data_IF_741149593088
#
_entry.id   IF_741149593088
#
_cell.length_a   1.000
_cell.length_b   1.000
_cell.length_c   1.000
_cell.angle_alpha   90.00
_cell.angle_beta   90.00
_cell.angle_gamma   90.00
#
_symmetry.space_group_name_H-M   'P 1'
#
loop_
_entity.id
_entity.type
_entity.pdbx_description
1 polymer ?
#
# COMPACT_ATOMS: atom_id res chain seq x y z
N UNK A 1 31.23 -24.65 -20.05
CA UNK A 1 31.07 -24.72 -18.79
C UNK A 1 29.82 -25.33 -18.92
N UNK A 2 29.73 -26.54 -18.38
CA UNK A 2 27.88 -26.98 -18.51
C UNK A 2 27.34 -26.67 -17.60
N UNK A 3 26.03 -26.32 -18.04
CA UNK A 3 24.62 -25.75 -16.99
C UNK A 3 23.85 -26.71 -16.24
N UNK A 4 23.77 -26.83 -15.32
CA UNK A 4 23.39 -28.05 -14.76
C UNK A 4 21.73 -27.65 -14.30
N UNK A 5 20.61 -28.57 -14.56
CA UNK A 5 19.55 -27.80 -14.06
C UNK A 5 19.18 -28.44 -12.40
N UNK A 6 18.86 -27.83 -11.84
CA UNK A 6 18.21 -28.33 -10.25
C UNK A 6 16.60 -28.40 -10.66
N UNK A 7 16.30 -29.83 -10.93
CA UNK A 7 15.34 -30.28 -10.62
C UNK A 7 14.62 -29.93 -9.48
N UNK A 8 13.63 -28.90 -9.17
CA UNK A 8 12.87 -29.41 -7.75
C UNK A 8 11.93 -30.52 -7.56
N UNK A 9 12.40 -31.29 -6.90
CA UNK A 9 11.31 -32.16 -6.16
C UNK A 9 10.58 -31.78 -5.43
N UNK A 10 9.21 -32.12 -5.80
CA UNK A 10 7.84 -31.87 -4.49
C UNK A 10 8.14 -32.55 -3.30
N UNK A 11 7.59 -31.72 -1.91
CA UNK A 11 7.90 -32.83 -1.17
C UNK A 11 7.26 -33.87 -0.48
N UNK A 12 5.89 -33.54 -1.72
CA UNK A 12 4.84 -35.22 -1.66
C UNK A 12 5.66 -35.99 -2.12
N UNK A 13 6.80 -35.90 -3.50
CA UNK A 13 7.29 -36.92 -3.82
C UNK A 13 8.10 -37.59 -3.58
N UNK A 14 8.87 -36.87 -2.10
CA UNK A 14 9.69 -37.46 -1.36
C UNK A 14 9.39 -38.33 0.02
N UNK A 15 8.01 -38.26 0.16
CA UNK A 15 7.36 -39.12 1.51
C UNK A 15 6.76 -40.22 0.86
N UNK A 16 6.60 -40.47 -0.84
CA UNK A 16 6.34 -41.35 -1.16
C UNK A 16 7.62 -42.11 -1.90
N UNK A 17 8.58 -41.66 -1.86
CA UNK A 17 9.77 -42.22 -1.84
C UNK A 17 10.44 -43.03 -1.08
N UNK A 18 9.75 -42.63 0.20
CA UNK A 18 10.47 -43.27 1.56
C UNK A 18 9.31 -44.01 1.77
N UNK A 19 7.97 -44.11 1.66
CA UNK A 19 6.97 -45.20 1.61
C UNK A 19 7.45 -45.90 0.64
N UNK A 20 8.10 -46.23 -0.40
CA UNK A 20 8.53 -46.75 -1.30
C UNK A 20 9.57 -48.02 -0.86
N UNK A 21 10.75 -46.90 -0.10
CA UNK A 21 11.69 -47.85 0.69
C UNK A 21 11.58 -48.21 2.04
N UNK A 22 10.90 -47.72 2.81
CA UNK A 22 9.88 -48.08 3.65
C UNK A 22 9.21 -49.78 3.43
N UNK A 23 8.70 -49.88 2.20
CA UNK A 23 7.73 -50.91 1.48
C UNK A 23 9.24 -52.12 0.96
N UNK A 24 9.87 -51.19 0.16
CA UNK A 24 11.07 -52.37 -0.07
C UNK A 24 11.89 -52.84 1.14
N UNK A 25 12.39 -52.77 2.00
CA UNK A 25 12.86 -53.24 3.08
C UNK A 25 12.15 -54.34 3.86
N UNK A 26 11.54 -55.13 3.05
CA UNK A 26 10.64 -56.34 3.60
C UNK A 26 11.02 -57.95 2.96
N UNK A 27 11.82 -57.86 1.78
CA UNK A 27 11.68 -58.80 1.04
C UNK A 27 13.41 -59.07 0.62
N UNK A 28 14.41 -60.35 0.68
CA UNK A 28 15.80 -60.07 0.44
C UNK A 28 15.81 -61.00 -1.37
N UNK A 29 16.67 -59.90 -1.45
CA UNK A 29 16.82 -59.85 -3.14
C UNK A 29 16.89 -61.46 -3.14
N UNK A 30 16.79 -62.59 -4.34
CA UNK A 30 16.77 -63.16 -4.85
C UNK A 30 18.59 -63.19 -5.84
N UNK A 31 19.74 -63.77 -6.22
CA UNK A 31 20.75 -63.94 -7.26
C UNK A 31 20.50 -63.62 -8.35
N UNK A 32 21.34 -63.33 -9.13
CA UNK A 32 21.26 -62.97 -10.58
C UNK A 32 21.80 -64.45 -11.39
N UNK A 33 20.75 -64.83 -12.19
CA UNK A 33 21.24 -65.35 -13.47
C UNK A 33 20.56 -65.03 -14.63
N UNK A 34 21.58 -64.59 -15.63
CA UNK A 34 20.98 -64.27 -16.69
C UNK A 34 20.49 -64.75 -17.73
N UNK A 35 19.42 -65.13 -18.73
CA UNK A 35 19.22 -64.57 -20.07
C UNK A 35 18.21 -63.74 -20.85
N UNK A 36 18.10 -63.30 -21.52
CA UNK A 36 17.83 -63.08 -23.07
C UNK A 36 16.37 -63.82 -23.84
N UNK A 37 15.26 -63.73 -24.38
CA UNK A 37 15.24 -62.17 -25.29
C UNK A 37 13.84 -62.31 -25.81
N UNK A 38 13.14 -61.22 -26.20
CA UNK A 38 12.43 -61.35 -27.43
C UNK A 38 10.85 -61.83 -27.35
N UNK A 39 9.82 -61.35 -28.10
CA UNK A 39 8.60 -61.32 -29.38
C UNK A 39 7.31 -61.35 -28.65
N UNK A 40 6.54 -60.59 -29.27
CA UNK A 40 5.60 -60.56 -30.13
C UNK A 40 4.06 -61.70 -29.36
N UNK A 41 3.31 -60.59 -29.14
CA UNK A 41 2.22 -60.39 -30.05
C UNK A 41 1.36 -61.67 -30.58
N UNK A 42 -0.06 -61.23 -30.65
CA UNK A 42 -1.00 -62.58 -31.03
C UNK A 42 -1.96 -63.87 -30.52
N UNK A 43 -3.23 -63.67 -30.27
CA UNK A 43 -4.17 -64.66 -30.24
C UNK A 43 -4.54 -64.96 -31.75
N UNK A 44 -5.87 -66.18 -32.90
CA UNK A 44 -6.13 -66.63 -31.60
C UNK A 44 -6.07 -68.14 -32.42
N UNK A 45 -7.63 -68.87 -31.51
CA UNK A 45 -8.30 -69.94 -32.00
C UNK A 45 -7.80 -71.65 -32.63
N UNK A 46 -8.37 -72.26 -31.52
CA UNK A 46 -9.09 -73.72 -32.17
C UNK A 46 -9.13 -75.42 -32.59
N UNK A 47 -9.30 -76.15 -31.95
CA UNK A 47 -9.83 -77.46 -32.12
C UNK A 47 -8.68 -78.52 -32.26
N UNK A 48 -8.78 -79.78 -31.30
CA UNK A 48 -8.10 -80.95 -31.99
C UNK A 48 -8.21 -82.10 -30.62
N UNK A 49 -8.87 -82.79 -30.42
CA UNK A 49 -9.32 -83.62 -29.64
C UNK A 49 -8.33 -85.03 -29.57
N UNK A 50 -7.57 -85.61 -28.64
CA UNK A 50 -7.48 -86.76 -28.11
C UNK A 50 -7.50 -87.23 -27.08
N UNK A 51 -7.95 -88.60 -26.63
CA UNK A 51 -7.67 -88.99 -24.96
C UNK A 51 -7.02 -89.88 -24.34
N UNK A 52 -5.91 -89.68 -23.57
CA UNK A 52 -5.58 -90.87 -22.74
C UNK A 52 -5.68 -90.04 -21.35
N UNK A 53 -6.81 -91.63 -20.79
CA UNK A 53 -6.75 -91.22 -19.25
C UNK A 53 -5.42 -92.05 -18.37
N UNK A 54 -5.15 -90.98 -17.18
CA UNK A 54 -4.91 -91.96 -16.45
C UNK A 54 -4.43 -90.83 -14.62
N UNK A 55 -5.08 -91.93 -14.26
CA UNK A 55 -4.54 -91.52 -12.56
C UNK A 55 -5.10 -90.10 -12.21
N UNK A 56 -5.78 -90.36 -10.86
CA UNK A 56 -5.95 -89.94 -9.75
C UNK A 56 -4.65 -89.16 -8.71
N UNK A 57 -4.56 -88.10 -8.50
CA UNK A 57 -3.81 -87.55 -7.10
C UNK A 57 -4.32 -86.25 -6.98
N UNK A 58 -5.07 -85.59 -5.78
CA UNK A 58 -5.28 -84.59 -5.32
C UNK A 58 -3.64 -84.07 -5.00
N UNK A 59 -2.85 -83.13 -5.71
CA UNK A 59 -1.92 -82.39 -5.28
C UNK A 59 -2.51 -80.92 -4.33
N UNK A 60 -2.37 -80.42 -3.28
CA UNK A 60 -1.70 -79.61 -3.09
C UNK A 60 -3.12 -78.70 -2.50
N UNK A 61 -3.80 -78.42 -1.69
CA UNK A 61 -4.29 -76.71 -0.75
C UNK A 61 -3.16 -75.90 -0.50
N UNK A 62 -1.81 -75.69 -0.70
CA UNK A 62 -1.15 -74.97 -0.51
C UNK A 62 -0.94 -73.82 -1.32
N UNK A 63 -1.01 -73.85 -2.86
CA UNK A 63 -1.67 -72.69 -3.07
C UNK A 63 -2.73 -71.40 -3.03
N UNK A 64 -4.10 -71.83 -2.12
CA UNK A 64 -4.55 -70.84 -1.59
C UNK A 64 -4.88 -70.23 -0.72
N UNK A 65 -3.39 -70.83 0.13
CA UNK A 65 -3.42 -70.21 1.42
C UNK A 65 -2.44 -68.96 1.28
N UNK A 66 -1.46 -68.94 0.62
CA UNK A 66 -0.67 -67.97 -0.06
C UNK A 66 -1.39 -66.59 -0.29
N UNK A 67 -2.08 -67.35 -1.70
CA UNK A 67 -3.01 -66.03 -2.21
C UNK A 67 -4.38 -65.33 -1.18
N UNK A 68 -4.65 -65.52 -0.25
CA UNK A 68 -5.45 -65.71 0.91
C UNK A 68 -4.46 -63.79 1.59
N UNK A 69 -3.35 -64.37 2.02
CA UNK A 69 -2.18 -63.44 2.76
C UNK A 69 -1.79 -62.65 2.34
N UNK A 70 -1.67 -62.64 0.92
CA UNK A 70 -1.32 -61.84 0.16
C UNK A 70 -2.71 -60.67 -0.45
N UNK A 71 -3.62 -61.21 -0.80
CA UNK A 71 -4.92 -60.81 -0.79
C UNK A 71 -4.90 -59.59 0.23
N UNK A 72 -5.36 -60.12 1.55
CA UNK A 72 -5.23 -59.54 2.60
C UNK A 72 -4.12 -58.19 3.24
N UNK A 73 -2.64 -58.53 2.51
CA UNK A 73 -1.99 -57.12 2.53
C UNK A 73 -1.98 -56.32 1.74
N UNK A 74 -2.60 -56.28 0.93
CA UNK A 74 -3.07 -55.51 -0.76
C UNK A 74 -3.89 -54.90 -0.32
N UNK A 75 -5.27 -55.49 0.68
CA UNK A 75 -5.80 -54.90 0.82
C UNK A 75 -5.94 -54.10 1.99
N UNK A 76 -4.98 -54.27 2.91
CA UNK A 76 -4.73 -53.53 3.95
C UNK A 76 -3.88 -52.09 3.69
N UNK A 77 -2.95 -52.81 2.66
CA UNK A 77 -1.99 -51.38 2.31
C UNK A 77 -3.23 -50.49 1.73
N UNK A 78 -3.92 -50.87 0.74
CA UNK A 78 -4.87 -50.00 -0.10
C UNK A 78 -6.08 -49.26 0.68
N UNK A 79 -6.25 -49.54 1.94
CA UNK A 79 -6.94 -49.32 2.95
C UNK A 79 -6.52 -48.36 3.51
N UNK A 80 -4.89 -48.22 3.65
CA UNK A 80 -4.56 -47.18 4.60
C UNK A 80 -3.99 -46.15 3.41
N UNK A 81 -3.70 -46.54 1.95
CA UNK A 81 -3.21 -45.73 1.39
C UNK A 81 -4.88 -44.66 0.77
N UNK A 82 -5.83 -45.28 1.12
CA UNK A 82 -6.88 -44.61 0.97
C UNK A 82 -7.59 -43.48 2.13
N UNK A 83 -6.82 -44.31 3.24
CA UNK A 83 -7.15 -43.16 4.66
C UNK A 83 -6.50 -42.51 4.32
N UNK A 84 -5.09 -42.57 4.49
CA UNK A 84 -3.77 -41.46 4.29
C UNK A 84 -4.46 -40.13 3.03
N UNK A 85 -4.90 -40.88 1.90
CA UNK A 85 -5.36 -39.48 0.94
C UNK A 85 -6.64 -38.77 1.52
N UNK A 86 -7.80 -39.65 1.86
CA UNK A 86 -8.82 -39.18 2.95
C UNK A 86 -8.52 -37.86 3.85
N UNK A 87 -7.68 -38.16 5.09
CA UNK A 87 -6.84 -37.71 5.80
C UNK A 87 -6.06 -36.09 5.05
N UNK A 88 -5.42 -36.32 4.37
CA UNK A 88 -4.92 -35.32 3.61
C UNK A 88 -5.98 -33.93 2.63
N UNK A 89 -6.49 -34.95 2.56
CA UNK A 89 -7.84 -33.98 1.81
C UNK A 89 -8.84 -33.28 2.88
N UNK A 90 -9.41 -34.34 4.03
CA UNK A 90 -9.61 -33.82 5.36
C UNK A 90 -8.94 -32.45 5.54
N UNK A 91 -7.55 -32.42 6.04
CA UNK A 91 -6.83 -31.52 6.39
C UNK A 91 -6.59 -30.23 5.30
N UNK A 92 -6.79 -30.58 4.08
CA UNK A 92 -6.75 -29.75 3.09
C UNK A 92 -7.99 -28.69 3.25
N UNK A 93 -9.02 -29.35 3.29
CA UNK A 93 -10.45 -28.86 3.35
C UNK A 93 -10.58 -28.18 4.49
N UNK A 94 -10.07 -28.62 5.48
CA UNK A 94 -10.31 -27.95 6.76
C UNK A 94 -9.25 -26.30 7.03
N UNK A 95 -8.05 -26.43 6.65
CA UNK A 95 -7.24 -25.63 6.15
C UNK A 95 -8.37 -24.18 5.33
N UNK A 96 -8.91 -24.90 3.98
CA UNK A 96 -9.73 -24.14 3.49
C UNK A 96 -10.86 -23.07 4.09
N UNK A 97 -11.78 -24.42 4.70
CA UNK A 97 -12.35 -23.68 5.28
C UNK A 97 -12.22 -22.63 6.46
N UNK A 98 -11.05 -23.38 7.14
CA UNK A 98 -10.63 -22.14 8.25
C UNK A 98 -9.86 -20.91 7.44
N UNK A 99 -9.14 -20.84 6.48
CA UNK A 99 -9.01 -19.45 5.75
C UNK A 99 -10.08 -18.96 5.28
N UNK A 100 -11.39 -19.65 4.95
CA UNK A 100 -12.35 -18.76 4.40
C UNK A 100 -13.01 -18.01 6.02
N UNK A 101 -13.03 -18.57 6.93
CA UNK A 101 -13.67 -18.14 8.10
C UNK A 101 -12.93 -16.97 8.62
N UNK A 102 -14.26 -16.27 9.25
CA UNK A 102 -13.64 -14.68 10.06
C UNK A 102 -12.49 -14.49 10.55
N UNK A 103 -12.55 -15.75 11.24
CA UNK A 103 -10.99 -16.18 12.04
C UNK A 103 -9.34 -16.17 11.15
N UNK A 104 -9.66 -17.13 10.19
CA UNK A 104 -8.03 -17.25 9.25
C UNK A 104 -8.41 -15.68 8.04
N UNK A 105 -9.67 -14.93 8.04
CA UNK A 105 -9.11 -13.94 7.64
C UNK A 105 -8.77 -12.81 8.19
N UNK A 106 -8.86 -12.94 9.50
CA UNK A 106 -8.47 -11.56 10.79
C UNK A 106 -7.02 -12.52 10.67
N UNK A 107 -6.48 -13.39 10.65
CA UNK A 107 -5.11 -13.54 10.77
C UNK A 107 -4.56 -13.76 9.46
N UNK A 108 -4.77 -13.70 8.49
CA UNK A 108 -3.84 -13.32 7.40
C UNK A 108 -3.50 -11.58 7.48
N UNK A 109 -4.72 -11.01 7.56
CA UNK A 109 -4.53 -9.56 7.48
C UNK A 109 -4.14 -9.16 8.42
N UNK A 110 -3.91 -9.94 10.04
CA UNK A 110 -2.64 -9.44 11.05
C UNK A 110 -1.54 -10.05 9.76
N UNK A 111 -1.67 -10.89 9.88
CA UNK A 111 -0.40 -11.18 9.39
C UNK A 111 0.37 -10.35 8.34
N UNK A 112 -0.48 -9.73 6.94
CA UNK A 112 -0.28 -8.59 6.08
C UNK A 112 0.49 -7.06 6.71
N UNK A 113 -0.35 -6.99 7.55
CA UNK A 113 0.03 -5.41 8.77
C UNK A 113 1.49 -6.06 9.51
N UNK A 114 1.43 -6.85 9.24
CA UNK A 114 2.77 -7.00 10.71
C UNK A 114 4.06 -7.09 9.87
N UNK A 115 3.84 -7.13 8.39
CA UNK A 115 5.09 -7.27 7.37
C UNK A 115 5.89 -5.39 7.76
N UNK A 116 6.99 -5.53 7.79
CA UNK A 116 7.02 -4.08 7.33
C UNK A 116 7.21 -3.07 6.79
N UNK A 117 6.61 -1.85 7.16
CA UNK A 117 6.13 -1.31 6.05
C UNK A 117 7.12 -0.29 4.99
N UNK A 118 6.51 -0.77 3.78
CA UNK A 118 7.73 -0.73 2.36
C UNK A 118 7.32 0.25 1.34
N UNK A 119 7.74 1.60 1.86
CA UNK A 119 7.37 2.65 0.61
C UNK A 119 7.05 2.23 -0.74
N UNK A 120 6.49 3.61 -1.41
CA UNK A 120 6.40 3.14 -3.01
C UNK A 120 7.74 3.45 -3.84
N UNK A 121 8.50 4.29 -3.40
CA UNK A 121 9.54 4.95 -2.91
C UNK A 121 11.18 4.03 -3.05
N UNK A 122 11.97 3.79 -3.92
CA UNK A 122 13.38 3.33 -3.42
C UNK A 122 13.77 4.38 -2.67
N UNK A 123 14.90 4.11 -1.44
CA UNK A 123 15.31 4.80 -0.36
C UNK A 123 16.54 5.90 -1.67
N UNK A 124 17.18 5.24 -2.36
CA UNK A 124 18.20 6.18 -3.08
C UNK A 124 17.79 7.31 -3.63
N UNK A 125 16.23 7.31 -4.41
CA UNK A 125 15.61 8.18 -5.32
C UNK A 125 14.54 9.69 -3.86
N UNK A 126 15.00 9.17 -2.35
CA UNK A 126 14.38 10.25 -1.82
C UNK A 126 15.26 10.79 -0.87
N UNK A 127 15.06 12.42 -1.02
CA UNK A 127 16.30 13.22 -0.19
C UNK A 127 15.50 13.30 1.32
N UNK A 128 16.72 12.98 2.56
CA UNK A 128 16.12 13.13 3.97
C UNK A 128 15.44 14.66 3.99
N UNK A 129 14.23 14.70 4.63
CA UNK A 129 13.40 16.29 4.98
C UNK A 129 13.73 15.96 6.63
N UNK A 130 13.79 17.60 7.42
CA UNK A 130 13.41 17.51 8.77
C UNK A 130 11.93 16.76 9.24
N UNK A 131 11.14 17.47 8.67
CA UNK A 131 9.60 16.93 8.42
C UNK A 131 9.12 14.72 8.50
N UNK A 132 10.22 14.67 7.55
CA UNK A 132 10.05 13.01 7.91
C UNK A 132 10.79 12.57 9.41
N UNK A 133 11.48 13.31 10.06
CA UNK A 133 11.93 13.37 11.59
C UNK A 133 11.01 13.39 12.10
N UNK A 134 9.96 14.56 12.03
CA UNK A 134 9.15 15.17 13.08
C UNK A 134 8.01 14.08 12.55
N UNK A 135 7.57 13.55 11.72
CA UNK A 135 6.58 12.60 11.28
C UNK A 135 7.06 11.18 12.18
N UNK A 136 8.07 10.74 11.98
CA UNK A 136 8.44 9.74 12.88
C UNK A 136 8.66 9.68 14.73
N UNK A 137 8.72 11.24 14.50
CA UNK A 137 8.92 11.15 16.43
C UNK A 137 7.23 11.22 16.86
N UNK A 138 6.66 11.60 15.72
CA UNK A 138 5.11 12.07 16.51
C UNK A 138 4.18 10.94 16.15
N UNK A 139 5.07 9.48 15.64
CA UNK A 139 4.65 7.95 15.69
C UNK A 139 5.06 7.15 16.46
N UNK A 140 6.38 7.73 17.25
CA UNK A 140 6.85 6.75 18.34
C UNK A 140 6.34 7.57 19.47
N UNK A 141 6.25 8.87 19.67
CA UNK A 141 5.32 9.22 21.15
C UNK A 141 4.03 9.37 21.04
N UNK A 142 3.21 8.79 20.33
CA UNK A 142 1.79 8.95 19.84
C UNK A 142 1.16 8.38 21.39
N UNK A 143 0.29 9.31 21.56
CA UNK A 143 -0.96 8.30 22.92
C UNK A 143 -2.03 8.73 22.38
N UNK A 144 -2.64 9.60 21.77
CA UNK A 144 -3.73 10.04 21.15
C UNK A 144 -3.88 10.91 20.40
N UNK A 145 -5.03 11.21 19.38
CA UNK A 145 -5.12 11.86 18.55
C UNK A 145 -5.11 11.63 16.81
N UNK A 146 -5.53 12.09 16.11
CA UNK A 146 -5.65 11.63 14.80
C UNK A 146 -4.15 12.55 14.66
N UNK A 147 -3.50 11.65 13.07
CA UNK A 147 -2.10 13.17 12.81
C UNK A 147 -2.73 13.66 11.46
N UNK A 148 -2.56 15.12 10.73
CA UNK A 148 -3.14 14.99 10.03
C UNK A 148 -1.31 15.78 9.19
N UNK A 149 -1.74 14.93 8.46
CA UNK A 149 -0.09 15.51 7.11
C UNK A 149 -1.03 16.89 6.18
N UNK A 150 -0.57 17.89 6.56
CA UNK A 150 -1.02 18.55 5.45
C UNK A 150 0.27 19.30 4.24
N UNK A 151 -0.41 20.12 3.47
CA UNK A 151 0.66 21.25 2.80
C UNK A 151 0.65 21.38 1.31
N UNK A 152 1.03 21.59 0.62
CA UNK A 152 0.60 22.25 -0.73
C UNK A 152 0.51 21.14 -1.59
N UNK A 153 0.04 21.18 -2.97
CA UNK A 153 -0.70 19.82 -3.48
C UNK A 153 1.02 19.55 -4.22
N UNK A 154 1.47 18.30 -4.49
CA UNK A 154 3.05 18.07 -4.58
C UNK A 154 3.97 18.78 -4.15
N UNK A 155 3.81 18.80 -2.46
CA UNK A 155 4.77 19.47 -1.47
C UNK A 155 5.77 18.13 -0.95
N UNK A 156 5.22 17.00 -1.55
CA UNK A 156 5.98 15.82 -1.27
C UNK A 156 5.36 14.86 -0.09
N UNK A 157 3.72 15.38 0.14
CA UNK A 157 3.66 14.59 1.61
C UNK A 157 3.31 13.07 1.60
N UNK A 158 3.02 12.41 0.74
CA UNK A 158 2.88 11.11 0.36
C UNK A 158 4.33 10.36 0.68
N UNK A 159 5.19 10.64 0.53
CA UNK A 159 6.80 10.79 0.41
C UNK A 159 7.11 10.86 1.58
N UNK A 160 7.27 11.72 2.51
CA UNK A 160 7.22 12.06 3.11
C UNK A 160 7.07 11.31 4.69
N UNK A 161 5.58 11.11 4.57
CA UNK A 161 4.85 9.77 5.23
C UNK A 161 5.30 8.70 5.40
N UNK A 162 5.50 8.03 3.94
CA UNK A 162 5.77 6.68 3.88
C UNK A 162 7.38 6.77 4.25
N UNK A 163 8.37 7.23 3.68
CA UNK A 163 9.96 7.31 4.08
C UNK A 163 9.78 7.32 5.85
N UNK A 164 8.70 8.19 6.56
CA UNK A 164 8.94 8.06 8.31
C UNK A 164 8.19 6.85 8.87
N UNK A 165 6.96 5.78 8.10
CA UNK A 165 6.92 4.88 8.06
C UNK A 165 8.09 3.61 7.72
N UNK A 166 8.92 3.55 6.80
CA UNK A 166 9.97 3.08 6.55
C UNK A 166 10.08 1.85 7.49
N UNK A 167 9.60 0.45 7.12
CA UNK A 167 10.29 -0.32 7.83
C UNK A 167 9.45 -0.79 9.37
N UNK A 168 8.52 0.15 9.94
CA UNK A 168 7.48 0.13 10.46
C UNK A 168 6.49 -0.83 10.53
N UNK A 169 6.16 -1.89 11.52
CA UNK A 169 5.18 -3.16 11.55
C UNK A 169 3.77 -2.40 11.92
N UNK A 170 2.46 -3.01 11.59
CA UNK A 170 1.66 -2.63 12.06
C UNK A 170 0.78 -1.63 11.00
N UNK A 171 1.58 -0.91 9.83
CA UNK A 171 0.65 0.01 9.01
C UNK A 171 -0.25 -0.32 8.15
N UNK A 172 -0.71 -0.01 8.09
CA UNK A 172 -2.46 -0.50 7.30
C UNK A 172 -2.84 1.19 6.64
N UNK A 173 -2.29 0.83 5.18
CA UNK A 173 -2.59 2.53 4.47
C UNK A 173 -3.84 1.96 3.69
N UNK A 174 -4.68 3.16 3.33
CA UNK A 174 -5.56 2.72 2.45
C UNK A 174 -6.15 4.59 1.78
N UNK A 175 -6.02 4.09 0.10
CA UNK A 175 -6.20 5.55 -0.72
C UNK A 175 -7.94 5.76 -0.78
N UNK A 176 -8.27 7.35 -0.47
CA UNK A 176 -9.61 7.79 -0.21
C UNK A 176 -9.83 8.02 -1.81
N UNK A 177 -10.11 7.64 -2.35
CA UNK A 177 -10.97 8.03 -3.76
C UNK A 177 -12.54 8.31 -3.81
N UNK A 178 -13.17 8.11 -3.39
CA UNK A 178 -14.77 7.98 -2.95
C UNK A 178 -15.64 8.01 -1.68
N UNK A 179 -16.65 8.48 -1.89
CA UNK A 179 -17.71 8.20 -0.50
C UNK A 179 -17.57 6.97 -0.19
N UNK A 180 -17.29 5.86 -0.75
CA UNK A 180 -17.70 4.11 -0.24
C UNK A 180 -16.30 3.76 0.07
N UNK A 181 -15.28 4.66 0.30
CA UNK A 181 -13.98 4.11 1.06
C UNK A 181 -13.86 3.32 2.04
N UNK A 182 -15.21 3.27 2.60
CA UNK A 182 -15.03 2.10 4.33
C UNK A 182 -15.38 0.73 3.46
N UNK A 183 -16.19 0.69 2.42
CA UNK A 183 -16.48 -0.74 2.13
C UNK A 183 -15.13 -1.23 1.20
N UNK A 184 -14.53 -0.53 0.31
CA UNK A 184 -13.67 -0.75 -0.56
C UNK A 184 -12.44 -1.20 0.52
N UNK A 185 -12.07 -0.25 1.77
CA UNK A 185 -11.40 -0.79 2.14
C UNK A 185 -11.46 -1.85 3.17
N UNK A 186 -12.17 -2.40 3.97
CA UNK A 186 -12.52 -3.61 4.24
C UNK A 186 -12.58 -4.90 3.16
N UNK A 187 -12.93 -4.87 2.16
CA UNK A 187 -12.96 -5.74 0.36
C UNK A 187 -11.35 -5.31 0.43
N UNK A 188 -10.38 -4.82 0.21
CA UNK A 188 -9.05 -4.57 0.31
C UNK A 188 -8.57 -5.81 1.27
N UNK A 189 -9.04 -5.14 2.90
CA UNK A 189 -8.13 -6.39 3.53
C UNK A 189 -9.11 -7.15 3.79
N UNK A 190 -9.98 -7.76 2.88
CA UNK A 190 -10.46 -8.84 2.95
C UNK A 190 -11.60 -9.06 4.75
N UNK A 191 -11.45 -7.99 4.71
CA UNK A 191 -12.79 -7.99 6.36
C UNK A 191 -13.88 -7.62 5.82
N UNK A 192 -15.32 -8.50 6.50
CA UNK A 192 -16.21 -7.99 5.96
C UNK A 192 -17.27 -6.86 6.51
N UNK A 193 -16.71 -6.52 7.64
CA UNK A 193 -16.90 -5.17 8.64
C UNK A 193 -16.51 -4.18 9.48
N UNK A 194 -16.42 -3.21 10.24
CA UNK A 194 -15.77 -2.69 10.52
C UNK A 194 -15.61 -3.04 12.42
N UNK A 195 -16.58 -4.59 12.84
CA UNK A 195 -16.20 -5.15 14.08
C UNK A 195 -15.08 -6.05 13.69
N UNK A 196 -14.62 -6.87 12.40
CA UNK A 196 -13.62 -7.59 12.28
C UNK A 196 -12.37 -6.74 11.81
N UNK A 197 -12.39 -5.58 11.43
CA UNK A 197 -11.40 -4.29 11.29
C UNK A 197 -11.05 -4.10 12.33
N UNK A 198 -11.56 -3.49 13.27
CA UNK A 198 -11.37 -3.11 14.82
C UNK A 198 -10.73 -4.70 15.50
N UNK A 199 -11.10 -5.90 15.63
CA UNK A 199 -10.51 -6.70 15.95
C UNK A 199 -9.30 -7.18 15.41
N UNK A 200 -8.89 -6.92 14.39
CA UNK A 200 -7.95 -7.12 13.32
C UNK A 200 -7.00 -6.03 14.02
N UNK A 201 -7.50 -4.96 14.13
CA UNK A 201 -6.79 -3.70 14.24
C UNK A 201 -6.22 -3.77 15.93
N UNK A 202 -7.05 -4.74 17.19
CA UNK A 202 -6.25 -5.01 18.33
C UNK A 202 -5.48 -6.05 18.32
N UNK A 203 -5.84 -7.01 17.41
CA UNK A 203 -4.64 -8.00 17.08
C UNK A 203 -3.09 -7.86 16.93
N UNK A 204 -3.02 -6.62 16.03
CA UNK A 204 -2.03 -5.81 15.33
C UNK A 204 -1.41 -5.27 16.76
N UNK A 205 -2.14 -5.13 17.25
CA UNK A 205 -1.61 -3.98 18.51
C UNK A 205 -0.81 -4.66 19.44
N UNK A 206 -1.49 -5.81 19.83
CA UNK A 206 -1.27 -7.01 20.69
C UNK A 206 0.06 -7.37 20.20
N UNK A 207 0.05 -7.93 18.88
CA UNK A 207 1.45 -8.46 18.38
C UNK A 207 2.23 -7.40 18.69
N UNK A 208 2.22 -5.79 18.04
CA UNK A 208 3.34 -5.28 18.35
C UNK A 208 4.19 -4.93 19.27
N UNK A 209 3.55 -5.66 20.92
CA UNK A 209 4.18 -5.19 21.83
C UNK A 209 5.03 -6.37 22.05
N UNK A 210 5.01 -7.66 21.39
CA UNK A 210 6.31 -8.38 21.35
C UNK A 210 7.77 -7.71 20.47
N UNK A 211 7.19 -6.56 19.72
CA UNK A 211 8.43 -5.83 18.73
C UNK A 211 9.09 -5.00 19.64
N UNK A 212 9.96 -4.86 20.68
CA UNK A 212 10.36 -3.96 21.02
C UNK A 212 11.17 -2.79 20.33
N UNK A 213 11.93 -3.21 19.27
CA UNK A 213 12.25 -2.00 18.18
C UNK A 213 11.48 -1.53 17.14
N UNK A 214 10.15 -2.20 17.11
CA UNK A 214 9.66 -1.43 16.38
C UNK A 214 9.07 0.22 17.05
N UNK A 215 9.04 1.03 15.77
CA UNK A 215 8.78 2.81 16.29
C UNK A 215 7.62 2.46 17.10
N UNK A 216 6.52 2.02 17.14
CA UNK A 216 5.16 2.69 17.83
C UNK A 216 4.96 0.85 18.55
N UNK A 217 3.95 1.23 19.48
CA UNK A 217 3.14 -0.35 19.97
C UNK A 217 1.67 -0.21 19.44
N UNK A 218 1.21 1.39 18.67
CA UNK A 218 0.06 1.29 18.41
C UNK A 218 -0.15 0.92 16.55
N UNK A 219 -0.86 0.23 16.40
CA UNK A 219 -1.23 -0.13 14.74
C UNK A 219 -1.84 1.24 14.09
N UNK A 220 -1.10 1.30 13.09
CA UNK A 220 -1.14 2.68 12.08
C UNK A 220 -2.40 3.01 11.26
N UNK A 221 -3.39 3.29 10.82
CA UNK A 221 -3.83 3.38 10.09
C UNK A 221 -3.51 4.81 9.20
N UNK A 222 -2.86 4.60 7.86
CA UNK A 222 -2.59 5.84 7.08
C UNK A 222 -3.50 6.16 5.79
N UNK A 223 -4.17 6.73 6.20
CA UNK A 223 -5.63 7.14 4.67
C UNK A 223 -4.65 8.74 3.91
N UNK A 224 -4.38 7.74 3.17
CA UNK A 224 -3.95 8.74 1.72
C UNK A 224 -5.45 9.12 1.09
N UNK A 225 -5.22 10.86 0.82
CA UNK A 225 -6.78 11.61 0.38
C UNK A 225 -5.98 12.18 -0.99
N UNK A 226 -6.18 11.82 -1.79
CA UNK A 226 -5.97 12.28 -3.15
C UNK A 226 -6.72 13.74 -3.43
N UNK A 227 -6.34 14.94 -4.31
CA UNK A 227 -6.56 15.82 -4.84
C UNK A 227 -7.69 15.62 -5.28
N UNK A 228 -8.01 14.62 -5.90
CA UNK A 228 -9.34 14.21 -7.01
C UNK A 228 -10.56 14.02 -5.81
N UNK A 229 -10.14 13.74 -4.85
CA UNK A 229 -11.57 13.50 -3.88
C UNK A 229 -12.29 14.50 -3.64
N UNK A 230 -13.25 14.68 -3.62
CA UNK A 230 -14.29 15.39 -3.70
C UNK A 230 -15.35 15.29 -2.51
N UNK A 231 -15.71 13.82 -2.25
CA UNK A 231 -17.28 13.77 -1.71
C UNK A 231 -16.22 12.28 -0.40
N UNK A 232 -17.14 12.76 0.83
CA UNK A 232 -16.85 11.46 1.54
C UNK A 232 -15.90 11.73 3.02
N UNK A 233 -15.47 13.37 2.72
CA UNK A 233 -14.06 13.40 3.68
C UNK A 233 -14.73 13.99 5.29
N UNK A 234 -15.83 14.27 5.53
CA UNK A 234 -16.61 14.54 6.49
C UNK A 234 -17.00 13.16 6.83
N UNK A 235 -17.01 11.43 6.36
CA UNK A 235 -17.06 10.57 7.15
C UNK A 235 -15.94 9.87 7.49
N UNK A 236 -14.79 10.57 6.02
CA UNK A 236 -13.25 10.26 6.70
C UNK A 236 -13.06 10.92 8.30
N UNK A 237 -13.02 12.21 8.64
CA UNK A 237 -12.84 13.11 9.71
C UNK A 237 -13.29 12.10 11.15
N UNK A 238 -15.02 11.66 10.72
CA UNK A 238 -15.72 10.60 11.83
C UNK A 238 -14.81 10.01 12.09
N UNK A 239 -14.94 8.95 11.38
CA UNK A 239 -14.57 7.18 11.49
C UNK A 239 -12.52 7.68 11.85
N UNK A 240 -12.06 9.00 11.71
CA UNK A 240 -10.31 8.84 12.53
C UNK A 240 -10.94 9.35 13.87
N UNK A 241 -12.16 10.02 13.72
CA UNK A 241 -12.47 10.60 15.75
C UNK A 241 -12.84 9.37 16.04
N UNK A 242 -13.77 8.45 15.73
CA UNK A 242 -13.93 7.35 16.35
C UNK A 242 -12.56 6.12 16.43
N UNK A 243 -11.97 5.91 15.69
CA UNK A 243 -11.31 5.32 16.04
C UNK A 243 -9.60 5.50 16.72
N UNK A 244 -9.07 6.59 16.74
CA UNK A 244 -8.25 7.47 17.34
C UNK A 244 -8.12 7.58 18.73
N UNK A 245 -9.80 7.83 19.30
CA UNK A 245 -9.69 7.03 20.62
C UNK A 245 -10.11 6.08 21.48
N UNK A 246 -9.53 5.91 22.65
CA UNK A 246 -9.50 4.89 23.60
C UNK A 246 -10.98 4.34 23.70
N UNK A 247 -12.03 5.10 23.21
CA UNK A 247 -13.23 5.01 24.39
C UNK A 247 -14.09 3.44 23.52
N UNK A 248 -13.18 3.09 22.35
CA UNK A 248 -13.55 1.76 21.50
C UNK A 248 -13.24 0.77 21.54
N UNK A 249 -12.21 0.48 23.11
CA UNK A 249 -11.17 -0.55 23.52
C UNK A 249 -9.85 -1.18 22.66
N UNK A 250 -9.27 0.37 21.63
CA UNK A 250 -8.28 -0.32 20.56
C UNK A 250 -7.55 1.58 20.31
N UNK A 251 -7.07 1.97 20.89
CA UNK A 251 -6.26 2.71 20.43
C UNK A 251 -5.25 2.54 19.07
N UNK A 252 -6.02 3.16 17.89
CA UNK A 252 -5.43 3.32 16.36
C UNK A 252 -4.89 4.56 16.35
N UNK A 253 -3.61 4.62 15.46
CA UNK A 253 -2.87 5.84 15.56
C UNK A 253 -3.14 6.09 14.12
N UNK A 254 -4.19 7.32 13.53
CA UNK A 254 -4.69 7.13 12.29
C UNK A 254 -3.91 8.97 12.02
N UNK A 255 -3.25 8.48 10.58
CA UNK A 255 -2.57 9.80 10.08
C UNK A 255 -3.24 9.78 8.73
N UNK A 256 -3.52 10.82 8.78
CA UNK A 256 -4.03 11.46 7.22
C UNK A 256 -3.22 12.01 6.33
N UNK A 257 -2.74 11.58 5.31
CA UNK A 257 -2.16 12.23 4.01
C UNK A 257 -3.14 13.37 3.04
N UNK A 258 -3.18 14.69 3.34
CA UNK A 258 -4.24 15.54 2.76
C UNK A 258 -3.90 15.81 1.58
N UNK A 259 -3.85 15.57 0.45
CA UNK A 259 -3.02 16.08 -0.99
C UNK A 259 -3.51 17.56 -1.10
N UNK A 260 -4.46 18.11 -0.77
CA UNK A 260 -4.17 19.38 -0.87
C UNK A 260 -4.46 20.33 0.54
N UNK A 261 -4.64 21.78 0.97
CA UNK A 261 -4.97 22.10 1.72
C UNK A 261 -6.04 22.51 1.96
N UNK A 262 -7.24 22.14 0.71
CA UNK A 262 -8.44 22.21 1.04
C UNK A 262 -9.30 21.01 1.72
N UNK A 263 -8.59 19.89 1.27
CA UNK A 263 -9.00 18.17 2.14
C UNK A 263 -8.51 18.50 3.58
N UNK A 264 -7.53 18.99 3.98
CA UNK A 264 -6.29 19.33 5.40
C UNK A 264 -7.50 20.40 5.95
N UNK A 265 -8.01 21.33 5.88
CA UNK A 265 -8.75 22.09 6.35
C UNK A 265 -10.14 21.85 6.28
N UNK A 266 -11.19 21.02 5.18
CA UNK A 266 -12.04 19.89 5.75
C UNK A 266 -12.12 18.92 6.45
N UNK A 267 -11.37 18.60 6.46
CA UNK A 267 -10.70 17.53 7.95
C UNK A 267 -10.64 17.93 8.96
N UNK A 268 -11.88 17.85 9.71
CA UNK A 268 -12.07 18.39 11.03
C UNK A 268 -12.28 16.94 12.15
N UNK A 269 -10.91 16.68 12.77
CA UNK A 269 -10.94 15.75 13.86
C UNK A 269 -11.36 15.58 15.35
N UNK A 270 -11.83 17.08 15.27
CA UNK A 270 -12.18 17.41 16.45
C UNK A 270 -11.22 19.18 16.73
N UNK A 271 -10.92 19.47 15.85
CA UNK A 271 -9.70 20.97 16.15
C UNK A 271 -8.58 20.48 16.79
N UNK A 272 -7.75 21.35 17.54
CA UNK A 272 -6.64 21.50 18.32
C UNK A 272 -6.65 20.62 19.10
N UNK A 273 -8.23 20.15 19.54
CA UNK A 273 -8.04 19.43 20.77
C UNK A 273 -7.69 17.59 20.57
N UNK A 274 -8.04 17.32 19.42
CA UNK A 274 -8.26 15.88 18.51
C UNK A 274 -7.18 15.86 17.67
N UNK A 275 -6.37 16.45 16.98
CA UNK A 275 -5.64 16.39 15.95
C UNK A 275 -4.31 17.56 16.01
N UNK A 276 -3.37 16.67 15.93
CA UNK A 276 -2.22 17.36 15.53
C UNK A 276 -1.55 17.23 14.28
N UNK A 277 -1.29 19.15 13.94
CA UNK A 277 -1.37 19.35 12.08
C UNK A 277 0.58 19.43 12.03
N UNK A 278 0.97 18.62 11.13
CA UNK A 278 1.98 18.80 10.76
C UNK A 278 1.97 19.26 9.35
N UNK A 279 2.59 20.16 9.02
CA UNK A 279 2.61 20.99 7.78
C UNK A 279 4.47 20.83 6.66
N UNK A 280 3.87 19.87 5.45
CA UNK A 280 5.00 19.74 4.60
C UNK A 280 5.35 20.52 3.95
N UNK A 281 6.17 21.86 4.11
CA UNK A 281 6.75 22.72 3.19
C UNK A 281 7.49 22.22 1.96
N UNK A 282 7.27 23.64 1.18
CA UNK A 282 8.56 23.33 -0.27
C UNK A 282 9.89 22.96 0.23
N UNK A 283 10.85 22.79 -0.37
CA UNK A 283 12.17 22.40 -0.38
C UNK A 283 12.73 23.53 0.03
N UNK A 284 13.82 23.50 0.73
CA UNK A 284 14.65 24.50 1.17
C UNK A 284 15.93 24.95 0.18
N UNK A 285 16.38 25.56 -0.38
CA UNK A 285 17.68 25.71 -1.36
C UNK A 285 18.75 24.68 -0.87
N UNK A 286 19.02 24.05 0.12
CA UNK A 286 20.05 23.00 1.05
C UNK A 286 19.37 21.74 0.30
N UNK A 287 17.86 21.29 0.43
CA UNK A 287 16.99 20.62 0.17
C UNK A 287 16.81 19.70 -1.16
N UNK A 288 16.86 21.14 -1.93
CA UNK A 288 17.24 21.29 -3.34
C UNK A 288 17.85 20.80 -4.13
N UNK A 289 18.99 21.20 -3.68
CA UNK A 289 20.63 20.80 -4.06
C UNK A 289 20.75 19.07 -4.04
N UNK A 290 20.70 18.75 -2.59
CA UNK A 290 20.16 17.55 -2.63
C UNK A 290 19.65 16.67 -3.40
N UNK A 291 18.49 17.45 -3.83
CA UNK A 291 17.69 16.26 -4.87
C UNK A 291 17.98 16.72 -6.25
N UNK A 292 18.61 17.86 -6.56
CA UNK A 292 18.99 17.50 -7.91
C UNK A 292 20.07 17.17 -8.19
N UNK A 293 20.92 17.07 -7.65
CA UNK A 293 22.06 15.95 -7.09
C UNK A 293 21.71 14.63 -7.79
N UNK A 294 21.13 14.02 -6.51
CA UNK A 294 20.57 12.44 -7.24
C UNK A 294 19.99 12.27 -9.04
N UNK A 295 19.75 13.87 -9.40
CA UNK A 295 19.39 13.52 -10.66
C UNK A 295 20.08 13.88 -11.39
N UNK A 296 21.74 14.35 -11.32
CA UNK A 296 22.65 14.50 -11.92
C UNK A 296 22.64 16.30 -12.35
N UNK A 297 21.91 17.43 -11.41
CA UNK A 297 21.75 18.52 -11.88
C UNK A 297 22.19 19.28 -10.73
N UNK A 298 23.07 18.49 -9.91
CA UNK A 298 23.55 20.23 -8.49
C UNK A 298 24.12 20.94 -9.12
N UNK A 299 24.86 21.19 -10.00
CA UNK A 299 25.70 22.37 -10.68
C UNK A 299 24.51 23.38 -11.35
N UNK A 300 23.43 22.94 -12.06
CA UNK A 300 22.27 24.20 -12.26
C UNK A 300 21.18 24.27 -11.42
N UNK A 301 20.97 23.77 -9.77
CA UNK A 301 20.46 24.19 -8.98
C UNK A 301 19.36 25.86 -8.86
N UNK A 302 20.67 26.69 -9.14
CA UNK A 302 19.88 27.70 -9.76
C UNK A 302 18.82 28.22 -10.63
N UNK A 303 19.02 27.55 -11.42
CA UNK A 303 18.47 27.57 -12.80
C UNK A 303 16.87 26.83 -12.77
N UNK A 304 17.00 25.59 -12.40
CA UNK A 304 15.80 25.14 -11.73
C UNK A 304 14.81 25.90 -10.71
N UNK A 305 15.21 26.52 -9.85
CA UNK A 305 15.05 27.16 -8.98
C UNK A 305 13.92 28.46 -9.64
N UNK A 306 14.91 29.05 -10.18
CA UNK A 306 14.38 30.33 -11.07
C UNK A 306 13.56 29.48 -11.97
N UNK A 307 13.33 28.43 -12.83
CA UNK A 307 12.63 28.03 -14.27
C UNK A 307 11.03 27.50 -12.76
N UNK A 308 11.44 26.73 -12.05
CA UNK A 308 9.79 26.72 -11.06
C UNK A 308 9.69 26.73 -9.79
N UNK A 309 10.88 27.03 -9.46
CA UNK A 309 10.93 27.14 -7.79
C UNK A 309 10.93 25.97 -7.35
N UNK A 310 10.51 25.88 -5.55
CA UNK A 310 11.46 24.72 -4.66
C UNK A 310 10.41 23.50 -4.42
N UNK A 311 8.99 24.02 -5.48
CA UNK A 311 8.47 22.87 -4.87
C UNK A 311 8.81 21.46 -5.56
N UNK A 312 8.50 20.57 -4.55
CA UNK A 312 9.45 19.62 -5.24
C UNK A 312 8.81 18.33 -6.40
N UNK A 313 7.40 18.67 -6.77
CA UNK A 313 6.78 18.20 -7.66
C UNK A 313 6.86 18.79 -9.18
N UNK A 314 7.30 20.31 -9.20
CA UNK A 314 7.35 21.25 -10.24
C UNK A 314 9.24 21.00 -10.58
N UNK A 315 10.28 20.77 -9.48
CA UNK A 315 11.65 20.10 -9.66
C UNK A 315 11.45 18.47 -10.75
N UNK A 316 10.81 17.64 -9.60
CA UNK A 316 10.75 16.11 -10.85
C UNK A 316 9.89 16.93 -12.36
N UNK A 317 9.08 17.44 -12.34
CA UNK A 317 8.46 17.84 -13.57
C UNK A 317 9.41 18.45 -14.41
N UNK A 318 9.88 18.91 -13.95
CA UNK A 318 11.57 19.77 -14.87
C UNK A 318 12.48 19.08 -15.15
N UNK A 319 12.77 18.03 -14.35
CA UNK A 319 13.75 17.04 -14.43
C UNK A 319 13.25 16.06 -15.91
N UNK A 320 11.80 16.01 -15.51
CA UNK A 320 11.29 15.22 -16.42
C UNK A 320 11.57 15.62 -18.10
N UNK A 321 11.19 17.16 -18.24
CA UNK A 321 11.22 17.85 -19.37
C UNK A 321 12.35 17.95 -19.61
N UNK A 322 13.38 18.06 -19.04
CA UNK A 322 14.98 18.37 -19.48
C UNK A 322 15.10 16.70 -20.08
N UNK A 323 14.82 15.93 -18.98
CA UNK A 323 14.99 14.62 -20.35
C UNK A 323 14.19 14.11 -21.89
N UNK A 324 13.44 14.59 -21.75
CA UNK A 324 12.70 15.34 -23.07
C UNK A 324 13.09 15.78 -23.81
N UNK A 325 14.38 16.78 -23.37
CA UNK A 325 14.48 17.93 -24.35
C UNK A 325 14.06 19.16 -24.26
N UNK A 326 13.19 19.37 -23.60
CA UNK A 326 13.27 20.58 -22.86
C UNK A 326 13.60 21.46 -22.38
N UNK A 327 13.91 22.63 -23.48
CA UNK A 327 15.09 23.72 -22.16
C UNK A 327 14.53 24.02 -21.00
N UNK A 328 15.20 24.90 -19.78
CA UNK A 328 14.29 25.19 -18.32
C UNK A 328 13.97 26.54 -18.76
N UNK A 329 14.37 26.93 -20.11
CA UNK A 329 13.70 28.50 -20.53
C UNK A 329 12.43 28.15 -20.73
N UNK A 330 12.08 27.31 -21.49
CA UNK A 330 10.36 27.11 -21.92
C UNK A 330 9.86 26.43 -20.38
N UNK A 331 10.73 25.23 -19.66
CA UNK A 331 9.67 25.24 -18.58
C UNK A 331 9.28 26.25 -17.51
N UNK A 332 9.97 27.41 -17.62
CA UNK A 332 9.76 28.24 -16.91
C UNK A 332 8.31 29.17 -17.65
N UNK A 333 8.56 29.20 -19.15
CA UNK A 333 7.54 30.11 -19.35
C UNK A 333 6.22 29.51 -19.23
N UNK A 334 6.08 27.63 -19.51
CA UNK A 334 5.37 26.74 -19.43
C UNK A 334 4.41 27.23 -17.80
N UNK A 335 5.42 27.44 -16.70
CA UNK A 335 5.25 27.60 -15.30
C UNK A 335 4.35 28.67 -15.51
N UNK A 336 5.14 29.79 -15.81
CA UNK A 336 4.78 31.02 -15.33
C UNK A 336 3.33 31.31 -16.55
N UNK A 337 3.48 30.57 -17.77
CA UNK A 337 1.97 30.84 -18.16
C UNK A 337 0.93 30.18 -17.21
N UNK A 338 1.07 28.94 -16.56
CA UNK A 338 0.06 28.33 -15.41
C UNK A 338 -0.08 29.48 -14.45
N UNK A 339 0.76 29.91 -13.88
CA UNK A 339 0.31 31.03 -13.23
C UNK A 339 -0.33 32.15 -13.07
N UNK A 340 -0.33 32.53 -14.20
CA UNK A 340 -1.12 33.50 -14.95
C UNK A 340 -2.36 33.07 -15.10
N UNK A 341 -2.51 31.83 -15.61
CA UNK A 341 -3.94 31.57 -15.70
C UNK A 341 -4.49 30.99 -14.75
N UNK A 342 -3.93 30.84 -13.32
CA UNK A 342 -4.45 30.29 -12.12
C UNK A 342 -5.25 31.48 -11.35
N UNK A 343 -4.01 32.61 -11.61
CA UNK A 343 -4.23 34.01 -10.77
C UNK A 343 -5.18 34.61 -11.49
N UNK A 344 -5.25 34.82 -13.09
CA UNK A 344 -6.61 35.10 -13.53
C UNK A 344 -7.95 34.62 -12.88
N UNK A 345 -7.48 33.02 -13.03
CA UNK A 345 -9.16 32.66 -12.79
C UNK A 345 -9.65 32.99 -11.37
N UNK A 346 -8.06 32.85 -10.83
CA UNK A 346 -8.77 33.44 -8.65
C UNK A 346 -8.81 34.46 -8.93
N UNK A 347 -9.02 35.99 -9.43
CA UNK A 347 -9.20 37.06 -9.23
C UNK A 347 -10.69 37.32 -9.68
N UNK A 348 -10.77 36.17 -10.51
CA UNK A 348 -12.90 36.42 -10.90
C UNK A 348 -13.86 35.68 -10.35
N UNK A 349 -12.96 35.11 -9.08
CA UNK A 349 -13.86 34.47 -7.87
C UNK A 349 -14.24 35.41 -6.75
N UNK A 350 -15.40 35.07 -6.22
CA UNK A 350 -16.24 36.06 -5.33
C UNK A 350 -15.99 34.86 -4.45
N UNK A 351 -15.02 34.96 -3.56
CA UNK A 351 -14.45 34.28 -2.41
C UNK A 351 -15.00 34.54 -1.18
N UNK A 352 -16.26 36.11 -1.10
CA UNK A 352 -16.80 35.67 -0.34
C UNK A 352 -18.39 37.05 -0.78
N UNK A 353 -19.25 36.46 -0.20
CA UNK A 353 -20.31 37.61 -0.94
C UNK A 353 -19.81 39.18 -0.76
N UNK A 354 -18.97 39.67 -0.03
CA UNK A 354 -18.77 41.35 -0.61
C UNK A 354 -16.95 41.11 -0.47
N UNK A 355 -16.58 40.03 -0.99
CA UNK A 355 -15.01 40.13 -1.01
C UNK A 355 -14.86 39.16 -2.31
N UNK A 356 -14.15 39.93 -3.32
CA UNK A 356 -13.27 39.02 -4.68
C UNK A 356 -12.09 38.41 -4.64
N UNK A 357 -11.74 38.10 -5.48
CA UNK A 357 -10.58 36.94 -5.52
C UNK A 357 -8.94 38.29 -5.72
N UNK A 358 -9.50 38.84 -6.53
CA UNK A 358 -8.78 40.50 -6.34
C UNK A 358 -8.14 40.96 -5.68
N UNK A 359 -9.67 41.44 -4.83
CA UNK A 359 -9.02 42.10 -3.93
C UNK A 359 -8.65 41.79 -2.85
N UNK A 360 -8.63 39.83 -2.26
CA UNK A 360 -7.83 39.56 -1.62
C UNK A 360 -6.29 39.30 -1.93
N UNK A 361 -6.12 38.91 -3.80
CA UNK A 361 -4.61 39.32 -3.82
C UNK A 361 -4.17 40.56 -4.10
N UNK A 362 -4.99 41.87 -4.08
CA UNK A 362 -3.88 43.28 -3.50
C UNK A 362 -3.85 43.01 -2.25
N UNK A 363 -4.35 42.62 -1.54
CA UNK A 363 -3.97 42.71 0.12
C UNK A 363 -3.00 41.62 0.62
N UNK A 364 -2.66 40.56 -0.16
CA UNK A 364 -2.14 39.81 -0.42
C UNK A 364 -0.66 39.81 -0.87
N UNK A 365 -0.53 40.84 -1.88
CA UNK A 365 0.63 41.80 -1.97
C UNK A 365 1.39 42.70 -1.26
N UNK A 366 0.58 43.10 -0.56
CA UNK A 366 1.00 44.46 0.45
C UNK A 366 1.79 43.55 1.69
N UNK A 367 0.93 42.08 1.79
CA UNK A 367 1.39 41.23 3.09
C UNK A 367 2.38 40.60 2.41
N UNK A 368 3.41 40.84 1.40
CA UNK A 368 4.21 39.58 0.73
C UNK A 368 5.47 40.20 1.68
N UNK A 369 6.35 39.17 2.15
CA UNK A 369 5.74 37.40 2.34
C UNK A 369 5.05 36.99 3.54
N UNK A 370 5.02 37.75 4.17
CA UNK A 370 3.94 37.45 5.35
C UNK A 370 3.02 36.66 5.64
N UNK A 371 2.46 36.81 4.42
CA UNK A 371 1.05 36.51 4.05
C UNK A 371 -0.56 37.34 4.85
N UNK A 372 -1.72 37.06 4.84
CA UNK A 372 -2.63 37.89 5.15
C UNK A 372 -3.41 36.71 6.31
N UNK A 373 -4.23 37.61 7.72
CA UNK A 373 -5.23 36.60 8.03
C UNK A 373 -6.53 36.40 7.17
N UNK A 374 -6.94 35.33 7.72
CA UNK A 374 -8.57 35.38 7.13
C UNK A 374 -9.48 36.91 7.21
N UNK A 375 -8.82 37.39 7.64
CA UNK A 375 -9.78 38.89 7.19
C UNK A 375 -9.08 40.11 5.69
N UNK A 376 -10.26 40.25 4.98
CA UNK A 376 -10.12 40.89 3.96
C UNK A 376 -10.63 42.25 4.08
N UNK A 377 -10.24 43.55 4.05
CA UNK A 377 -11.26 44.75 3.82
C UNK A 377 -12.08 44.61 5.43
N UNK A 378 -11.91 44.43 6.27
CA UNK A 378 -12.21 43.98 7.71
C UNK A 378 -13.29 42.88 7.97
N UNK A 379 -13.58 42.14 6.36
CA UNK A 379 -14.44 41.09 5.91
C UNK A 379 -13.88 39.76 6.62
N UNK A 380 -14.35 38.96 7.69
CA UNK A 380 -13.93 37.99 8.15
C UNK A 380 -14.14 36.80 6.52
N UNK A 381 -12.93 35.79 5.89
CA UNK A 381 -13.29 34.92 5.22
C UNK A 381 -12.72 33.65 5.57
N UNK A 382 -13.73 32.66 5.64
CA UNK A 382 -13.82 31.14 5.84
C UNK A 382 -12.66 30.54 4.84
N UNK A 383 -11.39 30.24 5.53
CA UNK A 383 -10.57 29.22 5.14
C UNK A 383 -10.94 28.12 4.28
N UNK A 384 -11.89 27.41 4.39
CA UNK A 384 -12.28 26.40 3.82
C UNK A 384 -12.93 26.67 3.18
N UNK A 385 -13.94 27.55 2.56
CA UNK A 385 -14.67 27.94 1.47
C UNK A 385 -14.22 28.45 0.27
N UNK A 386 -12.67 29.84 0.59
CA UNK A 386 -11.79 29.68 0.29
C UNK A 386 -11.12 28.41 -0.81
N UNK A 387 -10.32 27.59 0.09
CA UNK A 387 -10.13 26.11 -0.52
C UNK A 387 -11.21 25.49 -1.23
N UNK A 388 -12.15 25.14 -0.61
CA UNK A 388 -13.10 24.82 -1.60
C UNK A 388 -13.78 25.05 -3.22
N UNK A 389 -13.48 26.19 -3.33
CA UNK A 389 -13.95 27.50 -4.47
C UNK A 389 -12.44 26.95 -5.64
N UNK A 390 -11.09 27.40 -5.02
CA UNK A 390 -9.79 27.29 -5.99
C UNK A 390 -10.04 25.61 -6.45
N UNK A 391 -10.51 24.47 -5.00
CA UNK A 391 -10.84 23.19 -5.85
C UNK A 391 -11.46 22.79 -6.75
N UNK A 392 -12.59 23.62 -6.91
CA UNK A 392 -13.88 23.69 -7.85
C UNK A 392 -13.18 23.88 -8.88
N UNK A 393 -12.79 25.35 -8.43
CA UNK A 393 -11.98 25.76 -10.08
C UNK A 393 -10.55 25.81 -10.33
N UNK A 394 -10.36 24.96 -9.83
CA UNK A 394 -8.73 24.52 -10.51
C UNK A 394 -7.79 25.93 -10.19
N UNK A 395 -7.71 26.35 -9.77
CA UNK A 395 -6.98 27.44 -9.63
C UNK A 395 -6.11 28.06 -8.25
N UNK A 396 -5.26 26.83 -8.31
CA UNK A 396 -4.81 27.19 -7.24
C UNK A 396 -3.67 28.07 -6.38
N UNK A 397 -3.66 29.65 -7.08
CA UNK A 397 -3.31 30.54 -7.03
C UNK A 397 -2.58 30.95 -5.37
N UNK A 398 -3.62 30.93 -4.94
CA UNK A 398 -3.44 31.25 -3.21
C UNK A 398 -3.85 29.35 -2.27
N UNK A 399 -3.35 29.58 -1.20
CA UNK A 399 -3.35 28.65 -0.01
C UNK A 399 -3.42 29.42 1.28
N UNK A 400 -4.35 28.42 2.17
CA UNK A 400 -3.75 28.78 3.32
C UNK A 400 -3.14 28.03 4.18
N UNK A 401 -2.50 28.53 5.18
CA UNK A 401 -1.89 28.01 5.87
C UNK A 401 -2.44 27.61 7.51
N UNK A 402 -2.60 26.45 7.93
CA UNK A 402 -3.52 26.34 8.96
C UNK A 402 -3.08 26.54 10.77
N UNK A 403 -1.17 26.07 10.82
CA UNK A 403 -0.53 26.02 11.63
C UNK A 403 0.08 28.15 11.50
N UNK A 404 0.86 28.51 10.71
CA UNK A 404 0.26 29.93 10.27
C UNK A 404 -0.84 30.56 10.56
N UNK A 405 -1.95 30.56 10.40
CA UNK A 405 -3.69 30.89 10.45
C UNK A 405 -3.44 32.28 9.46
N UNK A 406 -2.94 31.75 8.24
CA UNK A 406 -2.63 32.82 7.05
C UNK A 406 -2.97 32.42 5.80
N UNK A 407 -3.24 33.43 4.71
CA UNK A 407 -3.22 32.91 3.43
C UNK A 407 -1.55 33.75 2.99
N UNK A 408 -1.29 33.04 1.89
CA UNK A 408 -0.15 32.99 0.95
C UNK A 408 -0.44 32.69 -0.92
N UNK A 409 0.18 33.12 -1.49
CA UNK A 409 0.61 33.23 -2.56
C UNK A 409 0.74 31.60 -2.51
N UNK A 410 0.87 30.63 -3.48
CA UNK A 410 1.09 29.51 -4.13
C UNK A 410 2.68 29.12 -3.97
N UNK A 411 3.53 30.35 -5.24
CA UNK A 411 4.44 30.42 -5.16
C UNK A 411 4.49 32.06 -5.63
N UNK A 412 6.25 32.22 -5.86
CA UNK A 412 6.96 33.48 -6.23
C UNK A 412 6.03 33.87 -7.83
N UNK A 413 6.17 32.94 -8.71
CA UNK A 413 5.39 33.00 -10.20
C UNK A 413 4.28 33.58 -9.83
N UNK A 414 3.24 33.22 -9.19
CA UNK A 414 1.88 33.55 -8.80
C UNK A 414 2.02 34.92 -8.25
N UNK A 415 2.73 35.37 -7.77
CA UNK A 415 3.09 36.54 -6.76
C UNK A 415 3.21 37.81 -8.13
N UNK A 416 4.23 37.21 -8.92
CA UNK A 416 4.30 38.10 -10.12
C UNK A 416 3.29 38.17 -11.10
N UNK A 417 2.60 37.11 -11.10
CA UNK A 417 1.80 36.96 -12.25
C UNK A 417 0.32 37.90 -11.87
N UNK A 418 0.35 38.25 -10.13
CA UNK A 418 -0.90 39.28 -9.31
C UNK A 418 0.11 40.44 -9.80
N UNK A 419 1.24 40.69 -10.17
CA UNK A 419 1.76 42.06 -10.08
C UNK A 419 1.44 42.31 -11.53
N UNK A 420 1.33 41.56 -12.57
CA UNK A 420 1.38 41.57 -13.59
C UNK A 420 0.07 42.16 -14.13
N UNK A 421 -0.99 41.34 -13.95
CA UNK A 421 -2.63 41.27 -14.17
C UNK A 421 -2.77 42.14 -13.53
N UNK A 422 -2.50 43.01 -12.08
CA UNK A 422 -3.05 44.16 -11.59
C UNK A 422 -2.49 45.58 -12.12
N UNK A 423 -1.40 45.50 -12.71
CA UNK A 423 -0.81 46.81 -13.65
C UNK A 423 -0.92 46.95 -14.88
N UNK A 424 -1.95 45.82 -15.78
CA UNK A 424 -2.70 45.61 -16.92
C UNK A 424 -4.05 45.60 -16.54
N UNK A 425 -5.04 46.48 -15.86
CA UNK A 425 -6.27 46.51 -15.52
C UNK A 425 -7.21 46.21 -16.09
#
# INVERSE_FOLDING_TARGET
MKRRHRVRVKPWMALVFILVKLMGAFVPPPQVASARLRGLIERPQFIGSSIVKEDLRPRSTHCRALDVKVWQVIVSASGLVVATIQAVRAVRDSVRTFKASSEGKIRAAVAKAMKPFEPSRPQDEVIQRPVMGTIRKRVESWQQHATIIGGRYQSGKSVATEEALRGVRGVVRFSIESADWKRMMFEELKVENSGLFKEMMRRVGEKLKDFPDNLTKYPVLLLDIPRTTIEGIDRVSSTAKDVATDKIGCAIHVIVSASSAAVALAFDAGGTERQEDIWVADLTEEETKEFLALHGHEKNWKDFVDACGLRIGDLVKACENLKKGMPLDDTKQEYQRVADDEVRRFMELQVHPKVTGREMVKELLTAYPAGILNVVNGIRILPREVAELIRNKSCPAVYFHPIKKRFFFASTLHKEAAEAQLANP
#
